data_IF_367641595795
#
_entry.id   IF_367641595795
#
_cell.length_a   1.000
_cell.length_b   1.000
_cell.length_c   1.000
_cell.angle_alpha   90.00
_cell.angle_beta   90.00
_cell.angle_gamma   90.00
#
_symmetry.space_group_name_H-M   'P 1'
#
loop_
_entity.id
_entity.type
_entity.pdbx_description
1 polymer ?
#
# COMPACT_ATOMS: atom_id res chain seq x y z
N UNK A 1 14.25 20.14 5.98
CA UNK A 1 13.47 19.64 4.99
C UNK A 1 11.82 19.60 5.28
N UNK A 2 11.02 20.02 4.28
CA UNK A 2 9.98 20.02 3.67
C UNK A 2 9.15 18.64 3.74
N UNK A 3 7.87 18.04 3.95
CA UNK A 3 7.49 16.16 3.88
C UNK A 3 7.82 15.55 2.73
N UNK A 4 7.37 16.41 1.98
CA UNK A 4 7.53 16.05 0.31
C UNK A 4 9.17 15.56 -0.27
N UNK A 5 10.59 16.54 0.23
CA UNK A 5 11.72 16.29 0.09
C UNK A 5 12.39 15.50 1.23
N UNK A 6 11.61 15.39 2.20
CA UNK A 6 12.34 13.97 3.52
C UNK A 6 11.61 12.64 2.52
N UNK A 7 10.60 12.55 2.43
CA UNK A 7 10.16 10.98 1.92
C UNK A 7 10.61 10.93 0.56
N UNK A 8 11.38 12.49 -0.59
CA UNK A 8 11.89 11.61 -1.84
C UNK A 8 13.22 11.33 -1.34
N UNK A 9 13.97 11.91 -0.43
CA UNK A 9 15.48 11.88 -0.35
C UNK A 9 15.46 10.76 0.52
N UNK A 10 14.77 10.06 1.50
CA UNK A 10 14.43 8.46 2.25
C UNK A 10 14.68 7.31 0.91
N UNK A 11 13.08 7.62 0.23
CA UNK A 11 13.47 6.65 -1.14
C UNK A 11 14.76 6.89 -1.84
N UNK A 12 15.27 7.82 -2.07
CA UNK A 12 16.35 7.53 -2.71
C UNK A 12 17.99 7.62 -2.13
N UNK A 13 17.49 7.20 -0.78
CA UNK A 13 18.48 6.21 -0.12
C UNK A 13 19.63 7.62 0.24
N UNK A 14 19.27 8.68 0.11
CA UNK A 14 20.23 10.09 0.45
C UNK A 14 19.62 10.67 1.69
N UNK A 15 20.92 11.22 3.03
CA UNK A 15 20.96 12.11 4.10
C UNK A 15 19.58 13.03 4.11
N UNK A 16 18.93 12.91 5.33
CA UNK A 16 17.53 13.52 5.22
C UNK A 16 18.07 13.86 7.45
N UNK A 17 16.70 15.31 7.49
CA UNK A 17 17.00 15.76 8.74
C UNK A 17 16.25 14.79 9.57
N UNK A 18 15.29 13.91 9.03
CA UNK A 18 14.74 12.86 9.87
C UNK A 18 14.17 12.31 8.89
N UNK A 19 13.40 10.67 9.49
CA UNK A 19 12.86 10.15 8.87
C UNK A 19 11.04 10.22 8.97
N UNK A 20 10.36 10.59 7.36
CA UNK A 20 9.39 10.42 7.66
C UNK A 20 8.14 9.91 8.70
N UNK A 21 7.21 10.56 9.10
CA UNK A 21 6.64 9.67 10.10
C UNK A 21 4.80 9.67 9.45
N UNK A 22 5.01 8.76 8.86
CA UNK A 22 3.62 8.85 8.33
C UNK A 22 3.19 7.19 8.71
N UNK A 23 1.74 7.03 9.06
CA UNK A 23 1.16 6.23 9.69
C UNK A 23 0.80 5.49 8.32
N UNK A 24 0.93 4.64 7.06
CA UNK A 24 0.23 4.17 6.06
C UNK A 24 -1.22 3.58 6.46
N UNK A 25 -1.24 2.66 7.53
CA UNK A 25 -2.66 2.13 7.32
C UNK A 25 -3.55 3.03 8.63
N UNK A 26 -4.68 2.96 7.72
CA UNK A 26 -5.88 3.53 8.42
C UNK A 26 -6.18 2.49 9.60
N UNK A 27 -6.90 3.71 10.94
CA UNK A 27 -7.28 2.76 11.81
C UNK A 27 -8.62 1.97 11.82
N UNK A 28 -8.86 0.96 12.24
CA UNK A 28 -10.22 0.89 12.34
C UNK A 28 -11.40 1.29 13.24
N UNK A 29 -12.56 1.03 12.37
CA UNK A 29 -13.78 2.10 13.33
C UNK A 29 -13.79 1.68 14.93
N UNK A 30 -13.87 0.47 15.38
CA UNK A 30 -13.69 0.57 16.48
C UNK A 30 -12.67 0.54 17.22
N UNK A 31 -11.34 0.88 16.35
CA UNK A 31 -10.53 1.41 17.40
C UNK A 31 -10.35 3.07 17.56
N UNK A 32 -10.94 3.86 16.37
CA UNK A 32 -11.30 5.26 16.31
C UNK A 32 -12.94 5.08 17.50
N UNK A 33 -13.36 4.62 17.35
CA UNK A 33 -14.63 4.29 18.49
C UNK A 33 -14.10 4.39 19.79
N UNK A 34 -13.46 3.72 20.27
CA UNK A 34 -12.43 3.25 21.42
C UNK A 34 -12.05 4.93 21.76
N UNK A 35 -11.24 4.97 20.97
CA UNK A 35 -10.39 6.82 21.47
C UNK A 35 -10.88 7.56 21.74
N UNK A 36 -12.05 7.94 20.59
CA UNK A 36 -13.26 8.80 21.47
C UNK A 36 -13.95 8.69 22.76
N UNK A 37 -13.82 7.42 22.84
CA UNK A 37 -14.77 7.46 24.66
C UNK A 37 -13.07 7.49 25.78
N UNK A 38 -12.07 7.63 25.07
CA UNK A 38 -10.68 7.77 25.69
C UNK A 38 -10.40 9.33 25.23
N UNK A 39 -11.14 10.24 24.99
CA UNK A 39 -10.95 11.91 24.85
C UNK A 39 -10.51 11.81 23.08
N UNK A 40 -10.54 11.10 22.37
CA UNK A 40 -10.10 11.98 21.05
C UNK A 40 -11.05 12.76 20.09
N UNK A 41 -10.49 14.25 19.88
CA UNK A 41 -11.27 14.64 19.51
C UNK A 41 -11.99 14.77 18.58
N UNK A 42 -11.38 13.83 17.65
CA UNK A 42 -11.81 13.96 16.02
C UNK A 42 -11.83 12.30 15.36
N UNK A 43 -12.96 12.61 14.40
CA UNK A 43 -12.75 10.92 14.00
C UNK A 43 -12.17 11.34 12.45
N UNK A 44 -12.10 12.09 12.22
CA UNK A 44 -11.25 12.39 10.37
C UNK A 44 -9.93 12.25 10.64
N UNK A 45 -9.61 11.65 9.41
CA UNK A 45 -8.57 10.91 9.45
C UNK A 45 -7.89 11.66 9.19
N UNK A 46 -7.31 13.16 8.52
CA UNK A 46 -6.49 13.85 8.24
C UNK A 46 -6.66 15.05 9.58
N UNK A 47 -7.57 15.36 10.40
CA UNK A 47 -7.30 15.60 11.30
C UNK A 47 -6.81 14.98 12.79
N UNK A 48 -6.82 13.59 12.71
CA UNK A 48 -5.98 12.91 13.49
C UNK A 48 -4.26 12.52 12.98
N UNK A 49 -3.93 12.49 11.68
CA UNK A 49 -2.91 12.80 12.00
C UNK A 49 -2.29 14.18 12.20
N UNK A 50 -3.07 15.31 11.82
CA UNK A 50 -2.27 16.48 12.91
C UNK A 50 -2.12 16.38 14.48
N UNK A 51 -3.57 15.74 15.29
CA UNK A 51 -3.43 15.32 16.20
C UNK A 51 -2.55 14.66 16.95
N UNK A 52 -2.14 13.69 16.43
CA UNK A 52 -0.84 12.95 16.33
C UNK A 52 0.49 13.54 16.29
N UNK A 53 0.51 14.25 15.48
CA UNK A 53 1.95 14.92 15.10
C UNK A 53 2.63 14.27 13.49
N UNK A 54 1.84 13.57 13.14
CA UNK A 54 2.30 13.06 11.95
C UNK A 54 2.30 13.73 10.54
N UNK A 55 3.03 13.41 10.00
CA UNK A 55 3.81 14.03 8.88
C UNK A 55 1.88 13.46 7.41
N UNK A 56 1.76 14.54 7.27
CA UNK A 56 0.78 14.69 6.16
C UNK A 56 0.63 13.35 4.92
N UNK A 57 0.03 13.34 4.89
CA UNK A 57 -0.37 12.40 3.19
C UNK A 57 -1.99 12.32 2.91
N UNK A 58 -2.23 11.91 1.46
CA UNK A 58 -3.15 12.15 0.89
C UNK A 58 -3.57 10.78 0.11
N UNK A 59 -4.36 10.19 0.17
CA UNK A 59 -4.82 8.66 -0.41
C UNK A 59 -5.99 8.98 -1.92
N UNK A 60 -6.03 8.86 -2.84
CA UNK A 60 -6.81 8.30 -3.76
C UNK A 60 -6.80 6.84 -4.28
N UNK A 61 -8.08 6.47 -4.22
CA UNK A 61 -7.82 5.03 -4.67
C UNK A 61 -9.09 4.89 -6.26
N UNK A 62 -8.43 4.60 -6.95
CA UNK A 62 -9.24 4.29 -8.54
C UNK A 62 -9.31 3.08 -8.64
N UNK A 63 -10.64 2.28 -8.07
CA UNK A 63 -10.80 1.48 -8.19
C UNK A 63 -11.65 1.13 -9.92
N UNK A 64 -11.37 -0.04 -9.96
CA UNK A 64 -11.87 -0.67 -11.52
C UNK A 64 -13.35 -1.07 -11.68
N UNK A 65 -13.89 -1.08 -10.39
CA UNK A 65 -15.54 -0.90 -10.31
C UNK A 65 -16.38 0.17 -10.20
N UNK A 66 -17.05 0.19 -11.44
CA UNK A 66 -18.23 1.52 -10.62
C UNK A 66 -19.41 1.13 -9.88
N UNK A 67 -19.94 1.95 -9.48
CA UNK A 67 -20.94 2.55 -8.82
C UNK A 67 -22.37 1.04 -8.91
N UNK A 68 -22.53 0.75 -10.19
CA UNK A 68 -23.68 0.06 -10.90
C UNK A 68 -22.93 -1.47 -10.96
N UNK A 69 -22.16 -1.79 -10.96
CA UNK A 69 -21.11 -3.04 -10.26
C UNK A 69 -21.72 -3.62 -9.55
N UNK A 70 -22.39 -4.93 -9.76
CA UNK A 70 -23.61 -5.76 -8.79
C UNK A 70 -22.60 -6.54 -7.88
N UNK A 71 -23.71 -6.70 -6.96
CA UNK A 71 -22.59 -6.89 -5.47
C UNK A 71 -22.84 -8.27 -5.62
N UNK A 72 -21.82 -9.31 -5.34
CA UNK A 72 -21.68 -10.88 -4.89
C UNK A 72 -22.23 -10.87 -3.81
N UNK A 73 -22.92 -12.11 -4.40
CA UNK A 73 -23.94 -13.25 -3.50
C UNK A 73 -23.80 -13.36 -2.36
N UNK A 74 -22.30 -13.58 -1.87
CA UNK A 74 -21.70 -13.94 -0.48
C UNK A 74 -20.11 -13.08 -0.63
N UNK A 75 -19.59 -13.26 1.03
CA UNK A 75 -18.63 -12.76 1.04
C UNK A 75 -17.67 -14.48 0.74
N UNK A 76 -16.61 -13.36 -0.17
CA UNK A 76 -15.56 -14.59 -0.70
C UNK A 76 -16.04 -15.08 -1.88
N UNK A 77 -17.24 -15.11 -2.75
CA UNK A 77 -17.70 -15.24 -4.18
C UNK A 77 -17.41 -14.34 -5.03
N UNK A 78 -17.51 -14.63 -6.43
CA UNK A 78 -17.36 -13.64 -6.87
C UNK A 78 -18.48 -13.80 -8.36
N UNK A 79 -18.83 -12.66 -8.29
CA UNK A 79 -19.66 -12.62 -10.05
C UNK A 79 -19.34 -13.76 -11.49
N UNK A 80 -18.26 -14.01 -11.68
CA UNK A 80 -17.37 -14.69 -12.55
C UNK A 80 -17.36 -15.77 -12.34
N UNK A 81 -17.30 -17.00 -13.50
CA UNK A 81 -17.32 -18.11 -13.27
C UNK A 81 -16.38 -18.45 -14.84
N UNK A 82 -16.93 -17.77 -15.68
CA UNK A 82 -16.25 -17.90 -16.90
C UNK A 82 -16.24 -16.45 -17.81
N UNK A 83 -16.06 -16.88 -19.59
CA UNK A 83 -15.88 -15.87 -20.03
C UNK A 83 -17.51 -14.70 -20.27
N UNK A 84 -18.69 -15.71 -20.52
CA UNK A 84 -19.74 -15.11 -20.35
C UNK A 84 -20.21 -14.24 -19.41
N UNK A 85 -20.10 -14.57 -17.98
CA UNK A 85 -20.32 -13.76 -17.10
C UNK A 85 -19.17 -12.25 -16.91
N UNK A 86 -17.86 -12.75 -17.32
CA UNK A 86 -17.15 -11.59 -17.59
C UNK A 86 -17.76 -10.26 -18.95
N UNK A 87 -18.27 -10.83 -19.64
CA UNK A 87 -19.37 -10.19 -20.97
C UNK A 87 -20.22 -9.22 -20.32
N UNK A 88 -20.73 -9.78 -19.14
CA UNK A 88 -22.10 -9.49 -18.42
C UNK A 88 -21.90 -8.28 -17.62
N UNK A 89 -20.64 -8.63 -16.90
CA UNK A 89 -20.12 -7.65 -15.62
C UNK A 89 -19.03 -6.39 -16.32
N UNK A 90 -18.93 -6.88 -17.51
CA UNK A 90 -17.92 -6.05 -17.89
C UNK A 90 -18.35 -4.36 -18.35
N UNK A 91 -19.55 -4.38 -18.63
CA UNK A 91 -19.97 -2.94 -18.33
C UNK A 91 -19.90 -2.15 -17.12
N UNK A 92 -19.90 -2.77 -16.04
CA UNK A 92 -19.78 -1.88 -15.12
C UNK A 92 -18.31 -1.60 -14.36
N UNK A 93 -17.36 -2.47 -15.68
CA UNK A 93 -15.89 -2.56 -15.02
C UNK A 93 -15.61 -1.27 -15.90
N UNK A 94 -14.47 -0.35 -15.25
CA UNK A 94 -13.42 0.51 -15.23
C UNK A 94 -14.03 1.79 -15.87
N UNK A 95 -14.35 2.18 -15.13
CA UNK A 95 -14.98 3.69 -14.98
C UNK A 95 -14.52 5.05 -15.13
N UNK A 96 -14.83 5.56 -15.75
CA UNK A 96 -13.83 7.37 -15.79
C UNK A 96 -14.10 7.91 -14.36
N UNK A 97 -12.62 8.64 -14.25
CA UNK A 97 -12.53 9.02 -12.70
C UNK A 97 -12.62 10.58 -12.81
N UNK A 98 -13.11 11.03 -13.73
CA UNK A 98 -13.07 12.30 -13.99
C UNK A 98 -13.04 13.70 -12.73
N UNK A 99 -14.53 13.53 -12.15
CA UNK A 99 -14.64 14.10 -10.73
C UNK A 99 -13.10 13.92 -9.58
N UNK A 100 -13.01 12.48 -9.41
CA UNK A 100 -11.90 12.00 -8.65
C UNK A 100 -10.61 12.57 -9.03
N UNK A 101 -10.17 12.82 -9.99
CA UNK A 101 -9.09 13.56 -10.50
C UNK A 101 -8.85 14.97 -10.79
N UNK A 102 -10.24 15.54 -10.63
CA UNK A 102 -10.13 17.07 -10.34
C UNK A 102 -10.05 16.89 -8.79
N UNK A 103 -10.90 16.61 -8.25
CA UNK A 103 -10.96 16.66 -6.37
C UNK A 103 -8.90 16.44 -5.92
N UNK A 104 -7.88 16.12 -6.92
CA UNK A 104 -6.69 16.19 -6.32
C UNK A 104 -5.99 17.16 -6.27
N UNK A 105 -6.99 18.31 -6.75
CA UNK A 105 -6.44 19.83 -7.41
C UNK A 105 -5.40 20.53 -6.08
N UNK A 106 -6.46 20.25 -5.07
CA UNK A 106 -5.81 20.89 -3.69
C UNK A 106 -4.72 19.93 -2.92
N UNK A 107 -4.90 18.76 -3.41
CA UNK A 107 -3.65 17.77 -2.97
C UNK A 107 -2.26 18.25 -3.51
N UNK A 108 -2.53 17.99 -5.05
CA UNK A 108 -1.21 18.16 -6.01
C UNK A 108 -0.77 19.66 -5.44
N UNK A 109 -1.12 21.09 -5.31
CA UNK A 109 -0.85 22.39 -4.95
C UNK A 109 -0.30 22.01 -3.37
N UNK A 110 -0.43 21.35 -2.76
CA UNK A 110 -0.09 21.32 -1.32
C UNK A 110 0.97 20.21 -1.16
N UNK A 111 1.37 19.43 -1.86
CA UNK A 111 2.27 19.14 -2.10
C UNK A 111 3.44 19.30 -3.10
N UNK A 112 3.02 20.70 -4.27
CA UNK A 112 4.25 21.43 -4.31
C UNK A 112 4.46 22.16 -3.45
N UNK A 113 3.89 22.98 -2.79
CA UNK A 113 4.33 23.12 -1.26
C UNK A 113 4.96 22.63 -0.42
N UNK A 114 5.08 21.07 -0.43
CA UNK A 114 5.84 20.66 0.35
C UNK A 114 5.39 20.38 1.30
N UNK A 115 3.82 20.58 1.75
CA UNK A 115 2.99 20.30 2.76
C UNK A 115 2.57 18.76 3.18
N UNK A 116 2.57 17.88 2.48
CA UNK A 116 2.55 16.16 2.62
C UNK A 116 2.51 15.85 1.26
N UNK A 117 2.69 14.84 1.39
CA UNK A 117 2.83 13.76 0.16
C UNK A 117 1.75 13.13 -0.59
N UNK A 118 1.65 13.05 -1.99
CA UNK A 118 0.28 12.58 -2.32
C UNK A 118 0.49 11.23 -2.83
N UNK A 119 -0.18 9.95 -2.31
CA UNK A 119 -0.38 8.88 -2.71
C UNK A 119 -1.48 8.06 -3.59
N UNK A 120 -1.49 7.55 -4.49
CA UNK A 120 -2.51 6.87 -5.06
C UNK A 120 -2.92 5.39 -5.13
N UNK A 121 -3.59 4.75 -5.22
CA UNK A 121 -3.96 3.15 -5.01
C UNK A 121 -4.19 2.87 -6.46
N UNK A 122 -4.18 1.52 -6.97
CA UNK A 122 -4.65 1.02 -8.34
C UNK A 122 -4.56 -0.34 -8.04
N UNK A 123 -5.93 -1.18 -8.43
CA UNK A 123 -5.71 -2.58 -8.19
C UNK A 123 -5.04 -3.42 -8.67
N UNK A 124 -4.28 -4.72 -8.36
CA UNK A 124 -3.61 -5.74 -8.85
C UNK A 124 -3.43 -6.32 -9.75
N UNK A 125 -3.14 -6.86 -10.14
CA UNK A 125 -3.08 -8.14 -11.19
C UNK A 125 -3.76 -9.67 -11.06
N UNK A 126 -3.10 -9.82 -9.52
CA UNK A 126 -3.54 -10.64 -8.81
C UNK A 126 -4.96 -10.53 -7.97
N UNK A 127 -5.37 -9.36 -7.12
CA UNK A 127 -6.42 -8.85 -6.59
C UNK A 127 -7.88 -8.81 -7.25
N UNK A 128 -7.31 -7.94 -8.22
CA UNK A 128 -9.03 -7.32 -9.56
C UNK A 128 -9.59 -8.73 -9.93
N UNK A 129 -8.48 -9.62 -10.81
CA UNK A 129 -9.28 -11.10 -10.81
C UNK A 129 -10.05 -11.92 -9.75
N UNK A 130 -9.30 -11.42 -8.71
CA UNK A 130 -9.74 -12.24 -7.58
C UNK A 130 -11.08 -11.84 -7.18
N UNK A 131 -11.23 -10.67 -6.73
CA UNK A 131 -12.15 -9.93 -6.84
C UNK A 131 -13.65 -10.12 -7.84
N UNK A 132 -13.43 -10.93 -8.83
CA UNK A 132 -14.29 -11.03 -9.89
C UNK A 132 -15.13 -12.82 -9.70
N UNK A 133 -13.79 -13.35 -9.37
CA UNK A 133 -13.98 -15.06 -9.53
C UNK A 133 -14.74 -15.51 -8.18
N UNK A 134 -13.97 -14.82 -7.43
CA UNK A 134 -14.31 -15.09 -5.46
C UNK A 134 -12.41 -16.13 -5.29
N UNK A 135 -12.63 -15.58 -4.35
CA UNK A 135 -11.43 -16.60 -3.48
C UNK A 135 -10.59 -17.99 -3.98
N UNK A 136 -11.46 -18.89 -3.98
CA UNK A 136 -11.28 -20.63 -4.42
C UNK A 136 -11.13 -20.23 -5.67
N UNK A 137 -12.57 -19.91 -6.81
CA UNK A 137 -12.62 -20.09 -8.18
C UNK A 137 -10.91 -19.51 -8.86
N UNK A 138 -10.55 -18.28 -8.37
CA UNK A 138 -9.50 -17.02 -8.79
C UNK A 138 -8.15 -18.10 -8.76
N UNK A 139 -8.14 -18.94 -7.81
CA UNK A 139 -7.02 -19.81 -7.93
C UNK A 139 -6.96 -21.22 -9.12
N UNK A 140 -7.57 -21.57 -9.34
CA UNK A 140 -8.62 -22.32 -10.23
C UNK A 140 -8.17 -22.29 -11.43
N UNK A 141 -8.66 -20.13 -12.27
CA UNK A 141 -8.89 -20.04 -13.06
C UNK A 141 -7.67 -19.69 -13.83
N UNK A 142 -6.18 -19.94 -13.09
CA UNK A 142 -5.14 -19.82 -13.82
C UNK A 142 -4.56 -21.06 -14.52
N UNK A 143 -5.48 -22.16 -14.23
CA UNK A 143 -5.49 -23.70 -15.14
C UNK A 143 -6.52 -23.89 -15.65
N UNK A 144 -7.92 -23.59 -15.54
CA UNK A 144 -9.14 -23.68 -16.40
C UNK A 144 -9.36 -22.68 -16.95
N UNK A 145 -8.87 -21.39 -17.17
CA UNK A 145 -9.36 -20.32 -17.65
C UNK A 145 -8.03 -18.74 -17.71
N UNK A 146 -6.76 -19.60 -18.80
CA UNK A 146 -6.11 -18.37 -18.90
C UNK A 146 -6.50 -17.61 -19.30
N UNK A 147 -6.81 -17.89 -20.97
CA UNK A 147 -7.32 -16.68 -21.72
C UNK A 147 -8.18 -15.63 -20.98
N UNK A 148 -8.75 -16.01 -20.36
CA UNK A 148 -9.77 -15.08 -19.28
C UNK A 148 -8.78 -14.03 -18.22
N UNK A 149 -8.08 -14.54 -17.71
CA UNK A 149 -7.24 -14.25 -16.61
C UNK A 149 -6.46 -13.12 -17.78
N UNK A 150 -6.07 -13.41 -19.00
CA UNK A 150 -5.13 -12.77 -19.30
C UNK A 150 -5.91 -11.73 -20.17
N UNK A 151 -6.77 -11.33 -20.42
CA UNK A 151 -7.97 -10.76 -21.29
C UNK A 151 -8.41 -9.32 -19.50
N UNK A 152 -8.74 -10.30 -18.24
CA UNK A 152 -8.87 -9.32 -17.29
C UNK A 152 -7.97 -8.21 -17.34
N UNK A 153 -6.58 -8.95 -17.02
CA UNK A 153 -5.26 -7.82 -16.51
C UNK A 153 -5.22 -7.09 -17.56
N UNK A 154 -5.34 -7.49 -19.00
CA UNK A 154 -5.24 -6.09 -19.81
C UNK A 154 -5.98 -5.76 -20.03
N UNK A 155 -7.15 -5.73 -20.10
CA UNK A 155 -8.72 -4.81 -19.70
C UNK A 155 -8.12 -3.88 -18.61
N UNK A 156 -7.39 -4.28 -17.71
CA UNK A 156 -6.91 -3.90 -16.52
C UNK A 156 -5.73 -3.15 -16.37
N UNK A 157 -5.00 -3.29 -17.28
CA UNK A 157 -3.29 -2.53 -17.62
C UNK A 157 -4.03 -1.29 -18.58
N UNK A 158 -4.92 -1.97 -19.21
CA UNK A 158 -5.27 -0.64 -20.57
C UNK A 158 -6.24 0.64 -19.95
N UNK A 159 -7.09 -0.11 -18.61
CA UNK A 159 -7.36 1.17 -17.88
C UNK A 159 -6.84 1.63 -16.95
N UNK A 160 -5.71 1.03 -16.01
CA UNK A 160 -4.46 2.01 -15.48
C UNK A 160 -3.53 3.03 -16.35
N UNK A 161 -3.55 2.91 -17.56
CA UNK A 161 -3.11 3.39 -18.22
C UNK A 161 -3.37 5.14 -19.02
N UNK A 162 -4.83 4.82 -19.08
CA UNK A 162 -5.99 5.99 -18.92
C UNK A 162 -5.83 6.82 -17.80
N UNK A 163 -6.38 5.99 -16.50
CA UNK A 163 -6.52 6.62 -15.52
C UNK A 163 -5.14 7.73 -15.15
N UNK A 164 -3.64 6.61 -15.44
CA UNK A 164 -2.59 7.87 -15.20
C UNK A 164 -2.39 8.75 -16.06
N UNK A 165 -2.56 8.33 -17.50
CA UNK A 165 -2.55 9.99 -18.09
C UNK A 165 -3.57 11.02 -18.02
N UNK A 166 -4.60 10.82 -17.72
CA UNK A 166 -5.89 11.82 -17.22
C UNK A 166 -5.26 12.48 -15.70
N UNK A 167 -5.34 11.52 -15.03
CA UNK A 167 -4.47 12.11 -13.78
C UNK A 167 -3.02 12.89 -13.38
N UNK A 168 -2.35 12.46 -14.52
CA UNK A 168 -1.04 13.00 -14.83
C UNK A 168 -0.99 14.81 -15.21
N UNK A 169 -2.00 15.21 -15.75
CA UNK A 169 -2.47 16.93 -16.34
C UNK A 169 -3.34 17.34 -15.21
N UNK A 170 -3.50 16.93 -13.62
CA UNK A 170 -4.01 17.44 -12.97
C UNK A 170 -2.94 17.13 -11.39
N UNK A 171 -2.36 15.95 -11.05
CA UNK A 171 -1.59 15.17 -10.30
C UNK A 171 -0.41 14.48 -10.57
N UNK A 172 0.91 14.82 -9.95
CA UNK A 172 2.05 13.59 -10.08
C UNK A 172 2.07 13.09 -9.42
N UNK A 173 1.41 12.21 -8.09
CA UNK A 173 1.69 11.62 -6.84
C UNK A 173 3.01 11.16 -6.37
N UNK A 174 3.84 11.24 -5.49
CA UNK A 174 4.99 10.94 -5.03
C UNK A 174 5.21 9.47 -4.66
N UNK A 175 4.40 8.76 -5.18
CA UNK A 175 4.22 7.15 -5.02
C UNK A 175 2.87 6.94 -5.21
N UNK A 176 2.82 5.47 -5.85
CA UNK A 176 1.56 4.67 -5.96
C UNK A 176 1.87 2.94 -5.23
N UNK A 177 0.64 2.23 -4.79
CA UNK A 177 0.58 1.09 -4.61
C UNK A 177 -0.27 0.22 -5.50
N UNK A 178 0.23 -0.82 -5.79
CA UNK A 178 -1.20 -1.81 -6.48
C UNK A 178 -1.41 -2.38 -5.04
N UNK A 179 -2.84 -2.38 -5.28
CA UNK A 179 -3.08 -3.75 -4.21
C UNK A 179 -3.23 -5.33 -4.50
N UNK A 180 -2.66 -5.86 -4.29
CA UNK A 180 -2.33 -7.00 -4.93
C UNK A 180 -2.59 -8.34 -3.99
N UNK A 181 -2.75 -7.74 -2.66
CA UNK A 181 -2.80 -9.36 -1.25
C UNK A 181 -2.60 -10.97 -2.37
N UNK A 182 -1.23 -11.00 -2.83
CA UNK A 182 -1.14 -11.94 -3.28
C UNK A 182 0.08 -13.36 -2.43
N UNK A 183 0.31 -12.84 -1.59
CA UNK A 183 0.50 -13.56 -0.45
C UNK A 183 -0.04 -14.16 1.04
N UNK A 184 0.74 -14.82 1.59
CA UNK A 184 -0.18 -15.38 3.42
C UNK A 184 1.02 -15.91 4.13
N UNK A 185 0.60 -16.12 5.27
CA UNK A 185 1.42 -16.44 6.17
C UNK A 185 3.23 -17.52 5.68
N UNK A 186 2.43 -18.32 4.94
CA UNK A 186 3.95 -19.12 4.27
C UNK A 186 4.24 -19.06 3.04
N UNK A 187 4.11 -17.83 2.24
CA UNK A 187 4.70 -17.10 1.21
C UNK A 187 3.73 -17.08 0.27
N UNK A 188 4.11 -16.73 -1.09
CA UNK A 188 3.04 -16.43 -2.35
C UNK A 188 1.91 -17.47 -2.60
N UNK A 189 1.17 -17.30 -2.95
CA UNK A 189 -0.07 -18.00 -3.28
C UNK A 189 -0.12 -18.39 -4.80
N UNK A 190 0.65 -17.84 -5.22
CA UNK A 190 1.04 -18.33 -7.11
C UNK A 190 2.94 -18.74 -6.68
N UNK A 191 3.40 -19.34 -7.96
CA UNK A 191 4.59 -19.74 -8.31
C UNK A 191 5.02 -18.57 -9.11
N UNK A 192 6.63 -18.59 -9.30
CA UNK A 192 7.12 -17.67 -10.14
C UNK A 192 6.85 -17.58 -11.78
N UNK A 193 6.39 -19.15 -12.13
CA UNK A 193 5.89 -19.30 -13.53
C UNK A 193 4.63 -18.31 -13.78
N UNK A 194 3.69 -18.72 -12.26
CA UNK A 194 2.47 -17.99 -12.94
C UNK A 194 2.56 -16.19 -12.90
N UNK A 195 3.31 -16.17 -11.96
CA UNK A 195 3.79 -14.67 -11.80
C UNK A 195 4.06 -14.25 -12.97
N UNK A 196 5.18 -14.39 -13.84
CA UNK A 196 5.65 -14.30 -15.13
C UNK A 196 5.19 -14.83 -16.27
N UNK A 197 3.79 -15.62 -15.93
CA UNK A 197 2.52 -14.84 -17.02
C UNK A 197 1.93 -14.14 -17.07
N UNK A 198 0.72 -14.30 -16.01
CA UNK A 198 -0.52 -13.57 -15.94
C UNK A 198 0.04 -12.19 -15.31
N UNK A 199 1.33 -12.11 -14.40
CA UNK A 199 1.22 -10.76 -13.72
C UNK A 199 2.11 -9.62 -14.46
N UNK A 200 3.41 -10.38 -14.67
CA UNK A 200 4.60 -9.85 -14.96
C UNK A 200 4.49 -8.96 -16.53
N UNK A 201 3.39 -9.20 -17.21
CA UNK A 201 3.33 -9.15 -18.85
C UNK A 201 2.77 -7.32 -18.54
N UNK A 202 1.51 -7.61 -17.42
CA UNK A 202 0.64 -6.10 -17.42
C UNK A 202 1.56 -5.17 -16.43
N UNK A 203 2.55 -5.93 -15.43
CA UNK A 203 3.63 -4.87 -15.25
C UNK A 203 4.14 -3.88 -16.12
N UNK A 204 4.65 -4.75 -16.91
CA UNK A 204 5.62 -4.23 -17.67
C UNK A 204 4.97 -3.52 -18.92
N UNK A 205 3.81 -3.49 -18.91
CA UNK A 205 3.06 -2.24 -19.49
C UNK A 205 2.57 -0.86 -18.71
N UNK A 206 2.61 -0.80 -16.83
CA UNK A 206 2.21 -0.35 -16.77
C UNK A 206 3.32 0.91 -15.92
N UNK A 207 4.41 0.21 -15.54
CA UNK A 207 5.72 0.43 -14.56
C UNK A 207 6.43 1.30 -15.07
N UNK A 208 6.69 1.53 -16.48
CA UNK A 208 7.41 2.64 -17.05
C UNK A 208 6.89 3.43 -17.37
N UNK A 209 5.75 3.68 -17.35
CA UNK A 209 4.50 4.93 -17.50
C UNK A 209 4.43 5.61 -16.31
N UNK A 210 4.71 4.83 -14.98
CA UNK A 210 4.90 5.60 -13.64
C UNK A 210 6.01 6.14 -13.30
N UNK A 211 7.34 5.71 -14.22
CA UNK A 211 8.45 6.41 -14.52
C UNK A 211 8.94 7.50 -14.64
N UNK A 212 7.88 7.41 -15.99
CA UNK A 212 8.08 8.64 -16.81
C UNK A 212 7.55 10.19 -16.40
N UNK A 213 6.37 9.12 -15.45
CA UNK A 213 5.69 10.57 -14.25
C UNK A 213 6.35 10.81 -12.69
N UNK A 214 7.66 10.09 -12.47
CA UNK A 214 8.50 10.28 -11.39
C UNK A 214 7.80 9.15 -10.09
N UNK A 215 6.87 8.66 -10.44
CA UNK A 215 6.14 8.32 -9.48
C UNK A 215 6.53 6.67 -9.16
N UNK A 216 7.11 6.69 -7.35
CA UNK A 216 7.74 5.08 -6.94
C UNK A 216 6.34 4.48 -7.20
N UNK A 217 6.59 3.39 -7.63
CA UNK A 217 5.61 1.82 -8.10
C UNK A 217 6.23 0.92 -6.51
N UNK A 218 5.19 1.05 -5.67
CA UNK A 218 4.89 0.22 -4.39
C UNK A 218 4.09 -0.90 -4.93
N UNK A 219 3.97 -2.36 -4.08
CA UNK A 219 3.08 -3.37 -4.13
C UNK A 219 2.76 -3.60 -2.81
N UNK A 220 0.92 -3.57 -2.53
CA UNK A 220 0.61 -3.46 -1.13
C UNK A 220 0.20 -4.77 -1.30
N UNK A 221 0.59 -5.73 -0.23
CA UNK A 221 0.14 -6.81 0.08
C UNK A 221 0.82 -7.71 1.33
N UNK A 222 -0.25 -8.07 1.88
CA UNK A 222 -0.43 -8.81 3.31
C UNK A 222 0.29 -10.13 3.22
N UNK A 223 1.03 -10.52 4.26
CA UNK A 223 1.18 -12.05 4.22
C UNK A 223 2.87 -12.32 4.31
N UNK A 224 3.85 -12.97 4.35
CA UNK A 224 5.42 -13.03 4.24
C UNK A 224 5.38 -13.01 2.26
N UNK A 225 6.21 -11.93 2.35
CA UNK A 225 6.53 -11.39 1.25
C UNK A 225 8.43 -11.89 0.22
N UNK A 226 8.93 -12.34 1.36
CA UNK A 226 9.78 -12.39 0.96
C UNK A 226 10.17 -13.09 -0.14
N UNK A 227 9.98 -14.21 -0.80
CA UNK A 227 10.14 -14.95 -1.89
C UNK A 227 10.00 -14.27 -3.10
N UNK A 228 8.86 -13.19 -2.84
CA UNK A 228 8.65 -12.79 -4.08
C UNK A 228 9.37 -11.23 -4.69
N UNK A 229 10.29 -10.42 -3.16
CA UNK A 229 10.78 -9.32 -3.74
C UNK A 229 11.65 -9.25 -4.54
N UNK A 230 12.58 -10.35 -5.66
CA UNK A 230 13.12 -10.47 -6.61
C UNK A 230 12.24 -10.55 -8.06
N UNK A 231 11.05 -11.04 -7.47
CA UNK A 231 10.29 -10.89 -9.26
C UNK A 231 9.63 -9.89 -9.25
N UNK A 232 9.28 -8.73 -7.92
CA UNK A 232 9.14 -7.29 -8.26
C UNK A 232 9.85 -6.58 -8.65
N UNK A 233 10.68 -7.13 -8.37
CA UNK A 233 12.49 -6.16 -9.36
C UNK A 233 12.47 -6.24 -10.68
N UNK A 234 12.42 -7.30 -11.12
CA UNK A 234 11.68 -7.92 -12.45
C UNK A 234 11.37 -7.06 -13.62
N UNK A 235 9.96 -6.81 -12.76
CA UNK A 235 9.06 -5.82 -13.20
C UNK A 235 9.14 -4.21 -13.17
N UNK A 236 10.15 -4.22 -12.44
CA UNK A 236 10.48 -2.23 -11.99
C UNK A 236 10.05 -2.04 -10.93
N UNK A 237 9.31 -2.89 -10.11
CA UNK A 237 8.62 -2.31 -8.73
C UNK A 237 9.55 -1.69 -7.80
N UNK A 238 9.70 -1.05 -6.89
CA UNK A 238 10.66 -0.33 -5.81
C UNK A 238 10.72 -0.96 -4.53
N UNK A 239 9.19 -0.62 -4.19
CA UNK A 239 9.01 -1.12 -3.15
C UNK A 239 7.97 -2.11 -2.47
N UNK A 240 7.76 -1.99 -1.19
CA UNK A 240 6.31 -3.04 -0.60
C UNK A 240 6.41 -2.63 0.46
N UNK A 241 5.02 -2.83 0.79
CA UNK A 241 4.19 -2.35 2.27
C UNK A 241 3.52 -3.74 2.23
N UNK A 242 2.52 -4.34 3.25
CA UNK A 242 2.91 -3.61 5.03
C UNK A 242 3.65 -4.19 4.95
N UNK A 243 4.56 -5.52 4.97
CA UNK A 243 5.58 -6.10 5.90
C UNK A 243 5.13 -6.63 7.29
N UNK A 244 4.13 -7.65 6.96
CA UNK A 244 3.61 -7.79 8.22
C UNK A 244 4.59 -8.90 9.13
N UNK A 245 5.06 -8.71 10.24
CA UNK A 245 5.44 -8.66 10.88
C UNK A 245 5.06 -10.57 11.99
N UNK A 246 3.78 -10.38 11.62
CA UNK A 246 2.66 -11.83 12.62
C UNK A 246 2.90 -12.85 11.46
N UNK A 247 3.70 -12.41 9.90
CA UNK A 247 3.78 -13.40 8.81
C UNK A 247 5.06 -13.87 9.07
N UNK A 248 5.98 -13.33 9.87
CA UNK A 248 7.00 -14.13 9.89
C UNK A 248 8.16 -13.39 8.59
N UNK A 249 7.93 -11.90 7.98
CA UNK A 249 8.54 -11.13 7.68
C UNK A 249 9.92 -10.43 8.62
N UNK A 250 11.49 -10.57 7.87
CA UNK A 250 12.31 -9.51 8.62
C UNK A 250 12.60 -8.71 7.61
N UNK A 251 12.21 -7.14 8.15
CA UNK A 251 13.49 -5.90 7.25
C UNK A 251 14.41 -6.30 7.25
N UNK A 252 15.44 -6.39 8.35
CA UNK A 252 16.72 -6.91 8.38
C UNK A 252 17.18 -7.66 7.16
N UNK A 253 16.86 -8.73 7.29
CA UNK A 253 17.29 -9.53 6.27
C UNK A 253 16.83 -9.38 5.18
N UNK A 254 15.60 -8.68 4.96
CA UNK A 254 15.15 -8.33 3.53
C UNK A 254 16.19 -7.08 3.52
N UNK A 255 16.48 -6.33 4.01
CA UNK A 255 17.33 -5.22 3.71
C UNK A 255 18.66 -6.07 3.37
N UNK A 256 19.25 -6.82 4.11
CA UNK A 256 20.70 -7.66 3.57
C UNK A 256 20.50 -8.09 2.06
N UNK A 257 19.62 -8.92 1.66
CA UNK A 257 19.22 -9.43 0.58
C UNK A 257 18.84 -8.85 -0.40
N UNK A 258 18.53 -7.35 -0.02
CA UNK A 258 17.62 -6.79 -1.45
C UNK A 258 17.59 -5.32 -0.63
N UNK A 259 19.30 -4.54 -0.97
CA UNK A 259 19.66 -3.49 -0.47
C UNK A 259 18.49 -2.07 -1.19
N UNK A 260 18.31 -2.66 -2.78
CA UNK A 260 17.57 -1.56 -3.06
C UNK A 260 15.99 -1.11 -2.55
N UNK A 261 15.37 -2.49 -2.10
CA UNK A 261 14.09 -2.54 -1.80
C UNK A 261 13.76 -1.03 -0.97
N UNK A 262 12.78 -0.45 -1.15
CA UNK A 262 11.70 0.39 -0.49
C UNK A 262 10.42 -0.20 0.26
N UNK A 263 10.58 0.67 1.70
CA UNK A 263 9.76 -0.57 2.66
C UNK A 263 9.14 0.41 3.46
N UNK A 264 7.69 0.51 3.72
CA UNK A 264 6.76 0.95 4.69
C UNK A 264 6.03 0.19 5.47
N UNK A 265 6.35 0.01 6.92
CA UNK A 265 5.58 -0.45 7.88
C UNK A 265 6.09 -1.20 8.89
N UNK A 266 6.44 -2.41 9.14
CA UNK A 266 6.58 -3.89 9.48
C UNK A 266 7.37 -3.03 11.07
N UNK A 267 6.37 -2.10 11.79
CA UNK A 267 6.44 -2.09 13.28
C UNK A 267 5.35 -3.00 13.77
N UNK A 268 5.66 -3.85 14.53
CA UNK A 268 4.61 -5.09 15.45
C UNK A 268 3.63 -4.44 16.09
N UNK A 269 2.68 -4.09 15.60
CA UNK A 269 1.74 -3.54 16.18
C UNK A 269 1.07 -4.11 17.48
N UNK A 270 1.32 -5.12 17.91
CA UNK A 270 1.09 -6.13 18.80
C UNK A 270 1.57 -6.06 20.20
N UNK A 271 2.69 -5.21 20.12
CA UNK A 271 3.48 -4.68 21.12
C UNK A 271 3.33 -3.86 21.38
N UNK A 272 2.28 -2.84 21.21
CA UNK A 272 1.59 -1.38 21.73
C UNK A 272 1.12 -2.08 22.79
N UNK A 273 0.54 -2.75 23.14
CA UNK A 273 -0.32 -3.42 24.31
C UNK A 273 0.27 -3.64 26.03
N UNK A 274 1.69 -3.52 25.43
CA UNK A 274 2.40 -4.41 26.40
C UNK A 274 3.40 -3.38 27.12
N UNK A 275 2.93 -2.45 27.07
CA UNK A 275 3.43 -0.75 27.41
C UNK A 275 4.94 -0.37 26.86
N UNK A 276 5.27 0.85 27.28
CA UNK A 276 6.13 1.48 26.33
C UNK A 276 7.89 0.82 26.35
N UNK A 277 8.33 -0.39 27.43
CA UNK A 277 9.77 -1.19 27.47
C UNK A 277 8.92 -1.74 26.17
N UNK A 278 8.39 -2.49 25.98
CA UNK A 278 8.12 -3.18 25.01
C UNK A 278 8.00 -2.55 23.34
N UNK A 279 7.34 -1.53 23.34
CA UNK A 279 7.82 -0.45 22.22
C UNK A 279 8.31 0.06 21.87
N UNK A 280 9.10 0.42 23.13
CA UNK A 280 10.68 0.87 22.70
C UNK A 280 11.97 -0.01 22.37
N UNK A 281 11.46 -1.32 22.70
CA UNK A 281 12.62 -2.70 22.46
C UNK A 281 12.20 -3.22 20.84
N UNK A 282 10.94 -2.76 20.66
CA UNK A 282 10.63 -3.07 18.69
C UNK A 282 11.21 -2.20 17.87
N UNK A 283 11.22 -0.60 18.17
CA UNK A 283 12.12 0.35 17.41
C UNK A 283 13.25 0.37 17.69
N UNK A 284 14.28 -0.38 19.03
CA UNK A 284 15.43 -0.51 18.98
C UNK A 284 16.04 -1.61 17.92
N UNK A 285 15.41 -2.79 17.82
CA UNK A 285 14.70 -3.99 16.88
C UNK A 285 15.09 -3.14 15.14
N UNK A 286 14.43 -2.07 15.09
CA UNK A 286 13.83 -1.82 13.73
C UNK A 286 15.33 -0.32 13.45
N UNK A 287 15.90 0.22 14.09
CA UNK A 287 16.62 1.35 14.35
C UNK A 287 17.42 1.07 13.14
N UNK A 288 18.79 0.10 12.71
CA UNK A 288 19.87 -0.45 12.55
C UNK A 288 19.15 -0.46 10.52
N UNK A 289 18.05 -0.73 10.49
CA UNK A 289 17.19 -0.58 9.40
C UNK A 289 16.83 0.64 8.85
N UNK A 290 16.29 1.33 9.89
CA UNK A 290 15.88 2.82 9.73
C UNK A 290 16.94 4.03 9.29
N UNK A 291 18.13 3.36 10.02
CA UNK A 291 19.30 4.21 9.34
C UNK A 291 20.25 3.91 8.24
N UNK A 292 19.11 2.54 7.74
CA UNK A 292 19.74 2.15 5.99
C UNK A 292 19.28 3.39 5.21
N UNK A 293 18.42 3.64 5.04
CA UNK A 293 17.37 4.73 4.29
C UNK A 293 16.20 3.58 3.24
N UNK A 294 15.83 4.35 2.61
CA UNK A 294 14.50 3.88 2.15
C UNK A 294 13.61 2.99 2.73
N UNK A 295 13.55 3.55 4.02
CA UNK A 295 12.23 2.44 5.37
C UNK A 295 11.66 3.18 5.88
N UNK A 296 10.28 3.47 5.66
CA UNK A 296 9.20 4.40 6.52
C UNK A 296 8.97 3.46 7.44
N UNK A 297 9.31 3.84 9.06
CA UNK A 297 8.50 2.85 9.98
C UNK A 297 7.56 3.23 10.34
N UNK A 298 6.38 2.16 10.24
CA UNK A 298 4.65 2.17 10.66
C UNK A 298 4.57 0.99 10.92
N UNK A 299 2.92 0.37 11.47
CA UNK A 299 2.64 -0.41 11.57
C UNK A 299 2.72 -1.50 10.80
N UNK A 300 2.60 -2.23 10.92
CA UNK A 300 3.04 -3.41 9.97
C UNK A 300 1.39 -3.57 9.36
N UNK A 301 0.50 -3.34 10.16
CA UNK A 301 -1.17 -3.64 9.75
C UNK A 301 -2.14 -2.75 10.63
N UNK A 302 -3.24 -2.33 10.17
CA UNK A 302 -4.01 -1.36 11.16
C UNK A 302 -3.64 -1.67 12.57
N UNK A 303 -3.93 -0.44 13.05
CA UNK A 303 -3.66 -0.41 14.66
C UNK A 303 -5.26 -1.26 15.10
N UNK A 304 -5.02 -1.97 15.85
CA UNK A 304 -6.25 -2.87 16.65
C UNK A 304 -7.13 -1.95 17.50
N UNK A 305 -8.23 -2.59 18.07
CA UNK A 305 -9.14 -1.66 18.75
C UNK A 305 -8.65 -2.15 20.21
N UNK A 306 -7.74 -3.28 20.65
CA UNK A 306 -7.37 -3.46 21.60
C UNK A 306 -6.19 -2.27 22.40
N UNK A 307 -5.50 -1.76 21.44
CA UNK A 307 -4.22 -0.49 21.51
C UNK A 307 -5.00 0.52 22.10
N UNK A 308 -5.50 1.12 23.61
CA UNK A 308 -5.61 2.48 24.21
C UNK A 308 -5.20 3.64 23.31
N UNK A 309 -5.83 4.73 23.41
CA UNK A 309 -5.24 6.03 22.91
C UNK A 309 -4.22 6.37 23.67
N UNK A 310 -4.19 6.00 24.80
CA UNK A 310 -2.82 6.30 25.38
C UNK A 310 -1.70 5.42 25.28
N UNK A 311 -1.84 4.16 25.17
CA UNK A 311 -0.87 3.37 24.29
C UNK A 311 -0.27 3.89 22.69
N UNK A 312 -1.12 4.36 22.07
CA UNK A 312 -0.80 5.28 20.48
C UNK A 312 -0.10 6.23 20.38
N UNK A 313 -0.49 6.79 21.59
CA UNK A 313 0.01 8.43 21.83
C UNK A 313 1.49 7.86 22.57
N UNK A 314 1.75 7.01 23.28
CA UNK A 314 3.20 6.58 23.57
C UNK A 314 3.99 6.21 22.25
N UNK A 315 3.62 5.48 21.65
CA UNK A 315 3.71 4.60 19.96
C UNK A 315 4.34 5.69 19.54
N UNK A 316 3.10 6.98 18.78
CA UNK A 316 3.73 7.85 18.42
C UNK A 316 4.85 9.22 18.64
N UNK A 317 4.76 9.17 20.37
CA UNK A 317 6.52 9.52 20.69
C UNK A 317 7.52 8.92 20.66
N UNK A 318 7.36 7.79 20.45
CA UNK A 318 8.65 7.20 19.97
C UNK A 318 9.23 6.72 18.90
N UNK A 319 7.74 6.98 17.83
CA UNK A 319 8.29 7.40 16.81
C UNK A 319 8.70 8.35 16.25
N UNK A 320 8.13 9.93 17.21
CA UNK A 320 8.96 10.63 16.91
C UNK A 320 10.33 10.77 17.27
N UNK A 321 10.48 10.11 18.46
CA UNK A 321 12.34 9.62 18.57
C UNK A 321 12.91 9.36 17.77
N UNK A 322 12.71 8.12 17.45
CA UNK A 322 13.29 7.48 16.45
C UNK A 322 13.72 7.21 15.38
N UNK A 323 12.84 8.63 14.80
CA UNK A 323 12.83 8.71 13.34
C UNK A 323 14.15 10.09 13.31
N UNK A 324 14.07 10.86 14.41
CA UNK A 324 14.89 11.52 14.67
C UNK A 324 16.39 11.06 14.96
N UNK A 325 16.90 10.12 15.71
CA UNK A 325 17.75 8.98 15.67
C UNK A 325 18.35 7.95 15.04
N UNK A 326 17.54 8.02 14.16
CA UNK A 326 17.68 7.22 12.55
C UNK A 326 18.07 8.15 11.58
N UNK A 327 18.52 9.71 11.88
CA UNK A 327 18.73 10.33 11.13
C UNK A 327 20.33 10.62 11.39
N UNK A 328 20.69 10.48 12.73
CA UNK A 328 21.59 11.32 13.51
C UNK A 328 22.71 9.88 13.30
#
# INVERSE_FOLDING_TARGET
MNHVERFRALMAFWPMDRLPRIEWAAWWDNTIERWRREGLPTADRYEMYRYFGLDPYWQCWFGPRAATFPSPPAHGRGMVAGADDYEKVRPHLYPPHDAAIESLHPWAEAQRRGEGVVWITLEGFFWFPRTLFGIERHLYAFYDQPELMHRMNQDLADYHLRVLEAMAKVCRPTFMTFAEDMSYNNGPMLSKAMFDEFLAPYYRQVVPHLAELDILPFIDTDGNVTAMVPWLREVGLKGVLPLERQAGVDAKTLREACPWLRMIGHYDKMVMTRGEEAMRAEFERLLPVMRTGGFVPSVDHQTPPGVSLQDYRTYVGLLAEYTWRAAD
#
